data_IF_579325123809
#
_entry.id   IF_579325123809
#
_cell.length_a   1.000
_cell.length_b   1.000
_cell.length_c   1.000
_cell.angle_alpha   90.00
_cell.angle_beta   90.00
_cell.angle_gamma   90.00
#
_symmetry.space_group_name_H-M   'P 1'
#
loop_
_entity.id
_entity.type
_entity.pdbx_description
1 polymer ?
#
# COMPACT_ATOMS: atom_id res chain seq x y z
N UNK A 1 -8.70 -18.24 13.98
CA UNK A 1 -8.19 -16.88 13.65
C UNK A 1 -9.21 -15.86 13.34
N UNK A 2 -9.15 -14.89 14.23
CA UNK A 2 -9.53 -13.70 14.04
C UNK A 2 -9.14 -12.79 13.18
N UNK A 3 -9.80 -12.64 12.06
CA UNK A 3 -9.82 -11.55 10.85
C UNK A 3 -10.40 -10.62 10.76
N UNK A 4 -10.20 -9.45 10.21
CA UNK A 4 -11.62 -8.19 9.86
C UNK A 4 -12.35 -8.57 8.73
N UNK A 5 -13.77 -8.64 8.49
CA UNK A 5 -14.61 -8.64 7.40
C UNK A 5 -14.23 -7.79 6.57
N UNK A 6 -13.16 -7.91 5.98
CA UNK A 6 -13.00 -6.88 4.87
C UNK A 6 -13.60 -7.12 3.18
N UNK A 7 -14.46 -6.30 2.90
CA UNK A 7 -14.86 -6.12 1.25
C UNK A 7 -13.46 -6.21 0.37
N UNK A 8 -14.24 -7.19 -0.54
CA UNK A 8 -12.96 -7.19 -2.40
C UNK A 8 -12.72 -5.52 -2.45
N UNK A 9 -11.30 -5.61 -2.61
CA UNK A 9 -11.07 -4.73 -3.09
C UNK A 9 -10.77 -4.91 -4.57
N UNK A 10 -11.16 -3.89 -5.78
CA UNK A 10 -10.59 -4.10 -6.99
C UNK A 10 -9.34 -3.28 -7.17
N UNK A 11 -8.75 -4.00 -8.22
CA UNK A 11 -7.66 -3.04 -8.74
C UNK A 11 -8.33 -2.05 -10.01
N UNK A 12 -7.90 -0.93 -9.84
CA UNK A 12 -8.29 0.32 -10.98
C UNK A 12 -7.33 0.77 -11.35
N UNK A 13 -7.34 0.37 -12.96
CA UNK A 13 -5.94 1.09 -13.62
C UNK A 13 -5.92 2.23 -13.41
N UNK A 14 -7.01 3.26 -13.02
CA UNK A 14 -7.36 4.52 -13.36
C UNK A 14 -6.57 5.60 -11.97
N UNK A 15 -6.29 4.20 -11.02
CA UNK A 15 -6.67 4.31 -9.54
C UNK A 15 -5.10 4.28 -8.92
N UNK A 16 -4.41 5.58 -8.97
CA UNK A 16 -2.68 5.13 -8.58
C UNK A 16 -2.66 4.99 -6.80
N UNK A 17 -3.87 4.72 -6.28
CA UNK A 17 -3.63 4.41 -4.39
C UNK A 17 -4.04 2.47 -4.94
N UNK A 18 -4.58 2.03 -6.02
CA UNK A 18 -5.15 0.67 -5.90
C UNK A 18 -3.94 -0.27 -5.26
N UNK A 19 -2.68 -0.37 -5.55
CA UNK A 19 -1.50 -1.13 -5.20
C UNK A 19 -1.85 -0.58 -4.10
N UNK A 20 -1.20 0.55 -3.35
CA UNK A 20 -1.24 1.28 -1.44
C UNK A 20 -2.44 0.38 -0.78
N UNK A 21 -3.72 0.40 -0.97
CA UNK A 21 -4.46 -0.54 -0.72
C UNK A 21 -4.76 -2.34 -0.64
N UNK A 22 -4.27 -2.62 -2.20
CA UNK A 22 -3.68 -3.93 -1.71
C UNK A 22 -3.08 -4.75 -0.86
N UNK A 23 -1.44 -3.94 -1.07
CA UNK A 23 -0.87 -3.96 0.09
C UNK A 23 -0.97 -4.19 1.46
N UNK A 24 -1.99 -2.72 1.56
CA UNK A 24 -2.25 -2.58 3.31
C UNK A 24 -3.63 -4.26 3.53
N UNK A 25 -4.25 -4.21 2.43
CA UNK A 25 -5.44 -5.26 2.81
C UNK A 25 -4.99 -7.24 2.78
N UNK A 26 -3.69 -6.62 1.48
CA UNK A 26 -2.86 -8.02 1.81
C UNK A 26 -2.04 -8.29 3.65
N UNK A 27 -1.66 -7.45 3.97
CA UNK A 27 -0.56 -7.48 5.34
C UNK A 27 -1.94 -7.99 6.68
N UNK A 28 -2.71 -7.13 6.43
CA UNK A 28 -4.26 -7.42 7.42
C UNK A 28 -4.64 -8.75 7.47
N UNK A 29 -4.76 -9.41 6.40
CA UNK A 29 -5.15 -10.88 5.32
C UNK A 29 -4.14 -11.95 5.92
N UNK A 30 -3.14 -11.38 6.38
CA UNK A 30 -1.73 -12.19 6.24
C UNK A 30 -2.04 -13.67 7.22
N UNK A 31 -2.52 -13.70 8.22
CA UNK A 31 -3.29 -14.83 8.73
C UNK A 31 -4.19 -15.88 8.38
N UNK A 32 -4.95 -15.15 7.73
CA UNK A 32 -5.78 -15.85 6.66
C UNK A 32 -5.38 -16.36 5.49
N UNK A 33 -4.80 -15.75 4.70
CA UNK A 33 -3.50 -16.47 3.68
C UNK A 33 -2.98 -16.93 3.33
N UNK A 34 -1.77 -17.23 4.82
CA UNK A 34 -0.97 -18.49 5.28
C UNK A 34 -1.98 -19.33 5.55
N UNK A 35 -3.36 -19.91 6.22
CA UNK A 35 -3.79 -20.81 6.54
C UNK A 35 -4.43 -21.42 5.27
N UNK A 36 -4.99 -20.43 4.50
CA UNK A 36 -5.23 -20.82 3.23
C UNK A 36 -4.08 -21.74 2.31
N UNK A 37 -2.94 -20.85 1.84
CA UNK A 37 -2.07 -21.41 1.25
C UNK A 37 -1.40 -23.20 2.22
N UNK A 38 -1.39 -23.21 3.56
CA UNK A 38 -1.06 -24.49 4.18
C UNK A 38 -2.34 -25.32 3.91
N UNK A 39 -3.41 -24.57 3.46
CA UNK A 39 -4.60 -25.84 3.50
C UNK A 39 -4.97 -26.13 1.98
N UNK A 40 -4.20 -25.56 1.20
CA UNK A 40 -4.38 -25.46 -0.52
C UNK A 40 -3.67 -26.72 -1.41
N UNK A 41 -4.37 -27.49 -1.67
CA UNK A 41 -3.86 -28.36 -2.88
C UNK A 41 -3.64 -27.80 -4.24
N UNK A 42 -4.10 -26.66 -4.21
CA UNK A 42 -3.47 -26.05 -5.90
C UNK A 42 -2.08 -25.70 -5.88
N UNK A 43 -1.20 -26.63 -6.33
CA UNK A 43 -0.10 -26.04 -6.76
C UNK A 43 0.25 -24.72 -6.91
N UNK A 44 -0.05 -23.92 -8.31
CA UNK A 44 0.00 -22.70 -8.59
C UNK A 44 -0.23 -22.12 -7.65
N UNK A 45 -1.11 -21.82 -6.46
CA UNK A 45 -1.75 -20.64 -5.32
C UNK A 45 -0.55 -21.02 -4.50
N UNK A 46 -0.09 -22.68 -3.96
CA UNK A 46 0.99 -22.96 -3.51
C UNK A 46 2.60 -21.51 -3.75
N UNK A 47 2.86 -21.88 -4.59
CA UNK A 47 3.81 -21.02 -5.31
C UNK A 47 3.91 -19.71 -5.20
N UNK A 48 2.77 -19.07 -5.19
CA UNK A 48 2.64 -17.58 -4.80
C UNK A 48 2.82 -17.43 -3.51
N UNK A 49 3.14 -18.48 -2.56
CA UNK A 49 3.60 -18.35 -1.06
C UNK A 49 5.15 -17.31 -1.22
N UNK A 50 3.99 -15.96 -0.57
CA UNK A 50 5.06 -14.62 -0.07
C UNK A 50 5.86 -15.06 1.27
N UNK A 51 7.45 -14.92 0.80
CA UNK A 51 8.84 -15.55 1.65
C UNK A 51 8.41 -14.19 2.93
N UNK A 52 9.12 -14.43 3.93
CA UNK A 52 9.49 -13.44 5.12
C UNK A 52 10.07 -12.21 4.47
N UNK A 53 10.92 -12.41 3.98
CA UNK A 53 12.12 -11.44 3.20
C UNK A 53 11.27 -10.47 2.17
N UNK A 54 10.25 -11.07 1.42
CA UNK A 54 9.31 -10.49 0.28
C UNK A 54 8.29 -9.63 1.46
N UNK A 55 7.98 -9.98 2.43
CA UNK A 55 6.78 -9.59 3.26
C UNK A 55 7.75 -8.06 4.14
N UNK A 56 8.93 -8.63 4.61
CA UNK A 56 9.47 -6.98 4.63
C UNK A 56 9.43 -6.10 3.31
N UNK A 57 9.76 -6.36 2.30
CA UNK A 57 9.56 -5.34 0.96
C UNK A 57 8.73 -4.82 0.60
N UNK A 58 7.38 -5.43 0.79
CA UNK A 58 5.77 -5.11 0.77
C UNK A 58 5.58 -3.98 2.21
N UNK A 59 6.28 -4.36 3.05
CA UNK A 59 6.17 -3.67 4.41
C UNK A 59 6.68 -1.85 3.98
N UNK A 60 8.05 -2.31 3.14
CA UNK A 60 8.85 -0.93 3.05
C UNK A 60 7.69 -0.07 1.55
N UNK A 61 7.28 -1.12 0.55
CA UNK A 61 6.32 -0.84 0.05
C UNK A 61 5.13 -0.10 0.17
N UNK A 62 4.61 -0.18 1.49
CA UNK A 62 3.30 0.16 1.91
C UNK A 62 3.90 1.81 2.68
N UNK A 63 5.36 1.61 3.27
CA UNK A 63 5.96 3.03 3.75
C UNK A 63 6.24 4.27 2.61
N UNK A 64 6.66 3.58 1.60
CA UNK A 64 6.64 4.61 0.51
C UNK A 64 5.34 5.31 -0.42
N UNK A 65 4.95 3.83 -0.34
CA UNK A 65 3.08 4.59 -0.75
C UNK A 65 2.34 5.48 -0.05
N UNK A 66 2.49 5.57 1.49
CA UNK A 66 1.44 5.73 2.07
C UNK A 66 1.65 7.35 2.08
N UNK A 67 2.99 8.04 1.83
CA UNK A 67 3.21 9.44 1.15
C UNK A 67 2.61 9.93 -0.11
N UNK A 68 2.67 9.41 -1.10
CA UNK A 68 1.64 9.67 -2.76
C UNK A 68 0.32 9.41 -2.09
N UNK A 69 -0.27 8.37 -1.12
CA UNK A 69 -1.30 8.22 -0.65
C UNK A 69 -2.13 9.30 -0.19
N UNK A 70 -1.40 10.12 0.88
CA UNK A 70 -2.30 11.43 1.51
C UNK A 70 -2.20 12.35 0.33
N UNK A 71 -0.96 12.47 -0.34
CA UNK A 71 -0.82 13.90 -0.94
C UNK A 71 -2.42 13.97 -1.47
N UNK A 72 -2.29 12.47 -2.60
CA UNK A 72 -3.71 12.67 -3.78
C UNK A 72 -4.68 12.49 -3.04
N UNK A 73 -4.99 11.84 -1.70
CA UNK A 73 -6.37 12.34 -0.95
C UNK A 73 -6.62 13.56 -0.47
N UNK A 74 -5.34 14.22 -0.12
CA UNK A 74 -5.40 16.03 0.01
C UNK A 74 -6.07 16.70 -1.05
N UNK A 75 -5.45 16.68 -2.46
CA UNK A 75 -5.50 17.27 -3.36
C UNK A 75 -6.96 16.92 -4.37
N UNK A 76 -7.70 15.31 -3.76
CA UNK A 76 -8.75 14.91 -4.47
C UNK A 76 -9.84 15.28 -3.34
N UNK A 77 -9.95 16.20 -2.26
CA UNK A 77 -10.33 16.50 -1.42
C UNK A 77 -11.23 17.92 -1.44
N UNK A 78 -10.10 18.73 -2.46
CA UNK A 78 -10.63 19.99 -2.72
C UNK A 78 -11.59 20.21 -3.61
N UNK A 79 -13.09 20.82 -2.91
CA UNK A 79 -14.28 21.15 -4.11
C UNK A 79 -14.04 21.87 -5.34
N UNK A 80 -12.81 22.65 -5.22
CA UNK A 80 -12.64 23.57 -6.09
C UNK A 80 -11.26 23.33 -6.48
N UNK A 81 -11.08 23.20 -7.81
CA UNK A 81 -9.51 23.07 -8.53
C UNK A 81 -8.91 24.29 -8.52
N UNK A 82 -8.05 24.40 -7.20
CA UNK A 82 -6.94 25.46 -7.22
C UNK A 82 -5.52 25.22 -7.42
N UNK A 83 -5.02 25.36 -9.07
CA UNK A 83 -4.00 25.01 -9.54
C UNK A 83 -2.97 25.42 -8.80
N UNK A 84 -3.05 26.73 -7.98
CA UNK A 84 -1.85 27.44 -6.95
C UNK A 84 -1.79 26.55 -5.38
N UNK A 85 -2.63 25.23 -5.52
CA UNK A 85 -2.24 24.12 -3.68
C UNK A 85 -1.50 23.29 -4.64
N UNK A 86 -1.73 22.74 -5.84
CA UNK A 86 -0.22 21.52 -6.75
C UNK A 86 1.01 22.01 -6.25
N UNK A 87 1.43 22.81 -6.68
CA UNK A 87 2.83 23.02 -6.18
C UNK A 87 3.25 23.20 -4.89
N UNK A 88 2.88 23.63 -3.72
CA UNK A 88 3.13 23.37 -2.46
C UNK A 88 2.72 21.90 -2.21
N UNK A 89 1.68 21.18 -2.64
CA UNK A 89 1.69 19.85 -2.68
C UNK A 89 2.37 18.85 -3.00
N UNK A 90 3.46 19.35 -4.02
CA UNK A 90 4.25 18.78 -4.51
C UNK A 90 5.41 18.43 -3.85
N UNK A 91 5.65 20.10 -3.39
CA UNK A 91 6.94 20.23 -2.50
C UNK A 91 6.97 19.54 -0.66
N UNK A 92 5.79 19.29 -0.57
CA UNK A 92 5.28 18.60 0.66
C UNK A 92 5.91 16.77 0.34
N UNK A 93 5.15 16.27 -0.35
CA UNK A 93 5.08 15.21 -1.01
C UNK A 93 6.72 15.08 -1.54
N UNK A 94 7.91 15.83 -1.84
CA UNK A 94 9.15 15.57 -2.08
C UNK A 94 9.74 15.51 -0.62
N UNK A 95 9.63 16.62 0.46
CA UNK A 95 9.77 16.44 1.92
C UNK A 95 9.65 15.73 2.63
N UNK A 96 8.24 15.00 2.59
CA UNK A 96 7.93 13.52 2.89
C UNK A 96 8.67 12.86 2.89
N UNK A 97 9.36 12.42 1.49
CA UNK A 97 10.37 11.51 1.49
C UNK A 97 11.51 11.42 1.63
N UNK A 98 12.08 12.68 1.53
CA UNK A 98 13.27 12.99 1.95
C UNK A 98 13.48 12.58 3.28
N UNK A 99 12.23 13.09 4.28
CA UNK A 99 12.31 12.83 5.60
C UNK A 99 12.21 10.89 5.89
N UNK A 100 11.19 10.26 4.80
CA UNK A 100 11.41 8.99 5.30
C UNK A 100 13.10 8.43 4.96
N UNK A 101 13.29 8.51 4.09
CA UNK A 101 14.51 8.55 3.95
C UNK A 101 15.74 8.70 4.51
N UNK A 102 15.67 9.83 5.41
CA UNK A 102 16.72 9.62 6.24
C UNK A 102 16.53 9.65 7.71
N UNK A 103 15.09 8.68 8.32
CA UNK A 103 14.33 7.65 8.80
C UNK A 103 14.57 6.42 9.36
N UNK A 104 14.45 6.45 7.88
CA UNK A 104 14.64 4.93 7.80
C UNK A 104 15.67 4.67 6.38
N UNK A 105 17.23 4.65 7.04
CA UNK A 105 18.39 4.20 6.02
C UNK A 105 18.34 3.14 5.50
N UNK A 106 17.58 2.24 5.29
CA UNK A 106 17.60 1.15 4.80
C UNK A 106 16.40 0.75 3.27
N UNK A 107 15.04 2.20 3.89
CA UNK A 107 14.75 2.05 2.71
C UNK A 107 15.36 2.78 1.04
#
# INVERSE_FOLDING_TARGET
IKVPELQLLWDVETRWDSVYFMINHLREMHPAVDFFLSSSDQPDVVKCKINTMEWFVLKDFEEILGVPHVVQQTMSSESLPKLGSTIPNFELFMTAWERLAKKTPRL
#
